data_IF_900443007074
#
_entry.id   IF_900443007074
#
_cell.length_a   1.000
_cell.length_b   1.000
_cell.length_c   1.000
_cell.angle_alpha   90.00
_cell.angle_beta   90.00
_cell.angle_gamma   90.00
#
_symmetry.space_group_name_H-M   'P 1'
#
loop_
_entity.id
_entity.type
_entity.pdbx_description
1 polymer ?
#
# COMPACT_ATOMS: atom_id res chain seq x y z
N UNK A 1 15.31 -5.39 9.25
CA UNK A 1 14.30 -4.83 9.40
C UNK A 1 13.45 -5.99 10.21
N UNK A 2 14.08 -6.53 11.15
CA UNK A 2 13.04 -7.28 12.13
C UNK A 2 13.47 -7.12 13.66
N UNK A 3 14.13 -5.81 13.77
CA UNK A 3 14.15 -5.08 14.91
C UNK A 3 12.96 -4.85 15.83
N UNK A 4 12.93 -5.38 17.19
CA UNK A 4 11.81 -4.56 17.46
C UNK A 4 11.43 -3.32 17.78
N UNK A 5 10.19 -3.14 17.08
CA UNK A 5 9.67 -1.55 17.02
C UNK A 5 9.77 -1.26 15.32
N UNK A 6 9.86 -2.62 14.73
CA UNK A 6 9.82 -1.82 13.03
C UNK A 6 8.69 -2.44 12.69
N UNK A 7 7.29 -2.02 12.41
CA UNK A 7 6.56 -2.38 12.08
C UNK A 7 5.92 -1.90 10.65
N UNK A 8 4.65 -2.97 9.97
CA UNK A 8 4.45 -2.44 9.03
C UNK A 8 3.94 -1.18 8.96
N UNK A 9 3.35 -0.22 8.44
CA UNK A 9 2.52 0.76 8.30
C UNK A 9 0.86 0.38 8.58
N UNK A 10 0.99 -0.32 7.72
CA UNK A 10 -0.99 -1.36 8.65
C UNK A 10 -1.16 -1.56 9.67
N UNK A 11 0.00 -2.11 10.06
CA UNK A 11 0.32 -2.27 11.15
C UNK A 11 -0.01 -1.13 12.95
N UNK A 12 0.93 -0.28 12.30
CA UNK A 12 1.01 1.03 13.22
C UNK A 12 -0.17 1.54 12.95
N UNK A 13 -1.19 1.38 11.79
CA UNK A 13 -2.58 1.72 12.35
C UNK A 13 -3.31 1.37 13.02
N UNK A 14 -3.46 -0.12 12.65
CA UNK A 14 -3.84 -1.06 13.65
C UNK A 14 -3.57 -1.00 14.99
N UNK A 15 -2.48 -1.08 15.44
CA UNK A 15 -2.07 -1.05 16.82
C UNK A 15 -3.05 0.50 17.30
N UNK A 16 -2.83 1.91 16.46
CA UNK A 16 -3.06 2.94 16.79
C UNK A 16 -4.79 2.90 17.44
N UNK A 17 -5.27 2.62 15.89
CA UNK A 17 -6.79 2.33 15.96
C UNK A 17 -7.76 1.23 17.02
N UNK A 18 -6.89 0.02 17.35
CA UNK A 18 -7.88 -1.15 18.20
C UNK A 18 -7.24 -1.37 19.67
N UNK A 19 -5.93 -1.00 19.24
CA UNK A 19 -5.24 -0.96 20.25
C UNK A 19 -4.94 0.26 21.60
N UNK A 20 -5.45 1.57 20.88
CA UNK A 20 -4.61 2.65 21.06
C UNK A 20 -3.92 2.50 21.98
N UNK A 21 -2.87 2.13 21.19
CA UNK A 21 -0.94 2.33 21.22
C UNK A 21 -0.60 2.41 20.20
N UNK A 22 0.62 3.55 20.50
CA UNK A 22 2.10 3.44 19.52
C UNK A 22 2.85 2.83 19.80
N UNK A 23 3.22 2.95 18.46
CA UNK A 23 4.72 2.11 18.68
C UNK A 23 5.93 2.42 18.69
N UNK A 24 5.88 3.58 19.20
CA UNK A 24 6.47 4.35 20.01
C UNK A 24 6.55 5.83 20.08
N UNK A 25 7.52 6.41 20.65
CA UNK A 25 7.07 8.04 20.83
C UNK A 25 7.33 9.08 19.58
N UNK A 26 8.74 8.48 18.94
CA UNK A 26 9.68 9.34 18.09
C UNK A 26 9.38 8.30 16.54
N UNK A 27 8.45 7.98 15.97
CA UNK A 27 8.13 7.50 14.72
C UNK A 27 8.45 7.84 13.45
N UNK A 28 10.01 7.40 12.73
CA UNK A 28 9.87 7.11 11.21
C UNK A 28 8.99 6.52 10.39
N UNK A 29 8.21 7.37 9.49
CA UNK A 29 7.06 6.76 8.18
C UNK A 29 7.76 6.39 7.31
N UNK A 30 7.67 5.57 6.77
CA UNK A 30 8.47 5.05 5.43
C UNK A 30 8.29 3.91 4.47
N UNK A 31 8.44 4.42 3.12
CA UNK A 31 8.23 3.42 2.08
C UNK A 31 7.29 4.19 0.92
N UNK A 32 6.56 3.56 0.45
CA UNK A 32 5.76 3.96 -0.93
C UNK A 32 4.64 4.08 -1.10
N UNK A 33 3.58 5.01 -1.22
CA UNK A 33 2.29 5.10 -1.41
C UNK A 33 1.25 5.52 -0.36
N UNK A 34 0.21 6.12 -0.93
CA UNK A 34 -0.58 6.88 -0.04
C UNK A 34 -1.34 6.72 1.46
N UNK A 35 -1.02 5.32 1.93
CA UNK A 35 -1.42 5.04 3.04
C UNK A 35 -0.26 5.99 4.40
N UNK A 36 0.58 6.12 3.95
CA UNK A 36 1.85 6.34 4.41
C UNK A 36 1.17 8.05 4.95
N UNK A 37 0.85 8.63 4.45
CA UNK A 37 0.57 10.13 4.86
C UNK A 37 -0.89 10.11 6.37
N UNK A 38 -1.79 8.98 5.61
CA UNK A 38 -2.63 8.63 6.29
C UNK A 38 -2.15 8.30 8.18
N UNK A 39 -1.18 7.14 7.96
CA UNK A 39 -0.05 6.77 9.03
C UNK A 39 0.31 7.94 10.17
N UNK A 40 1.05 8.66 9.52
CA UNK A 40 2.35 9.89 10.04
C UNK A 40 1.20 10.80 10.64
N UNK A 41 -0.16 10.76 9.79
CA UNK A 41 -0.96 11.76 10.25
C UNK A 41 -1.80 11.56 11.77
N UNK A 42 -2.52 10.03 11.77
CA UNK A 42 -2.87 9.47 12.75
C UNK A 42 -1.81 9.43 13.84
N UNK A 43 -0.53 8.80 13.50
CA UNK A 43 0.44 8.89 14.74
C UNK A 43 0.30 10.17 15.34
N UNK A 44 0.72 11.47 14.72
CA UNK A 44 1.26 12.57 15.02
C UNK A 44 -0.32 13.13 15.98
N UNK A 45 -1.15 13.06 15.49
CA UNK A 45 -2.71 12.94 16.81
C UNK A 45 -2.99 12.29 17.83
N UNK A 46 -2.13 11.61 17.59
CA UNK A 46 -2.14 10.32 18.62
C UNK A 46 -0.94 10.94 19.66
N UNK A 47 -0.06 11.95 19.25
CA UNK A 47 1.32 12.52 20.36
C UNK A 47 2.60 11.65 19.53
N UNK A 48 2.68 11.07 19.05
CA UNK A 48 3.62 10.31 18.89
C UNK A 48 4.48 11.52 17.84
N UNK A 49 6.00 11.92 18.25
CA UNK A 49 6.74 12.69 17.13
C UNK A 49 7.09 12.33 15.98
N UNK A 50 6.97 12.49 14.84
CA UNK A 50 6.73 12.17 13.68
C UNK A 50 8.23 12.48 12.90
N UNK A 51 9.64 12.78 12.98
CA UNK A 51 10.16 13.46 12.33
C UNK A 51 10.42 13.75 10.93
N UNK A 52 10.43 12.35 9.97
CA UNK A 52 10.05 11.73 8.67
C UNK A 52 9.23 11.20 8.32
N UNK A 53 8.58 11.87 7.16
CA UNK A 53 7.52 10.89 6.37
C UNK A 53 8.53 10.51 5.37
N UNK A 54 9.02 9.08 4.68
CA UNK A 54 10.39 8.96 3.87
C UNK A 54 9.44 7.97 2.91
N UNK A 55 9.05 9.02 1.67
CA UNK A 55 8.19 8.21 0.43
C UNK A 55 9.20 8.00 -0.41
N UNK A 56 9.31 7.41 -1.65
CA UNK A 56 10.58 6.31 -2.29
C UNK A 56 9.83 6.70 -3.16
N UNK A 57 8.12 7.02 -3.99
CA UNK A 57 7.79 7.54 -5.19
C UNK A 57 7.86 9.38 -4.94
N UNK A 58 8.01 9.97 -6.31
CA UNK A 58 7.81 11.44 -6.22
C UNK A 58 5.77 11.80 -7.05
N UNK A 59 5.50 12.57 -6.23
CA UNK A 59 4.39 12.71 -6.32
C UNK A 59 3.80 13.45 -8.01
N UNK A 60 5.14 13.94 -8.55
CA UNK A 60 4.95 15.00 -9.62
C UNK A 60 4.31 13.66 -10.67
N UNK A 61 4.65 12.40 -10.64
CA UNK A 61 4.49 11.39 -11.30
C UNK A 61 2.62 11.31 -11.75
N UNK A 62 1.62 11.90 -10.97
CA UNK A 62 0.51 11.77 -10.83
C UNK A 62 -0.01 12.91 -12.22
N UNK A 63 0.89 14.11 -12.41
CA UNK A 63 0.71 14.97 -13.05
C UNK A 63 0.41 14.53 -14.75
N UNK A 64 0.91 13.05 -15.19
CA UNK A 64 0.99 12.19 -16.26
C UNK A 64 -0.99 11.79 -16.79
N UNK A 65 -1.08 11.97 -15.74
CA UNK A 65 -2.75 11.63 -15.74
C UNK A 65 -3.59 12.77 -15.47
N UNK A 66 -3.65 14.12 -16.05
CA UNK A 66 -4.84 14.94 -15.87
C UNK A 66 -6.10 14.55 -15.79
N UNK A 67 -6.61 13.87 -16.44
CA UNK A 67 -7.72 13.45 -16.82
C UNK A 67 -8.49 12.10 -15.59
N UNK A 68 -7.61 11.84 -15.40
CA UNK A 68 -7.74 10.52 -13.80
C UNK A 68 -8.25 11.39 -12.53
N UNK A 69 -7.10 12.34 -11.99
CA UNK A 69 -7.18 13.28 -11.44
C UNK A 69 -8.38 14.41 -11.50
N UNK A 70 -9.21 15.02 -12.55
CA UNK A 70 -10.01 15.86 -13.09
C UNK A 70 -10.95 15.11 -12.42
N UNK A 71 -11.73 13.67 -12.55
CA UNK A 71 -12.46 12.98 -12.38
C UNK A 71 -12.83 12.39 -11.22
N UNK A 72 -11.77 13.30 -10.24
CA UNK A 72 -11.70 12.68 -8.62
C UNK A 72 -11.19 13.52 -7.80
N UNK A 73 -11.60 14.50 -7.99
CA UNK A 73 -11.52 16.03 -7.14
C UNK A 73 -11.43 15.86 -5.81
N UNK A 74 -12.32 14.97 -5.37
CA UNK A 74 -12.77 14.67 -3.64
C UNK A 74 -10.78 13.78 -3.45
N UNK A 75 -10.61 13.02 -3.76
CA UNK A 75 -9.15 12.45 -3.85
C UNK A 75 -8.05 13.42 -3.55
N UNK A 76 -8.37 14.83 -4.52
CA UNK A 76 -7.18 15.29 -4.35
C UNK A 76 -7.19 16.55 -3.28
N UNK A 77 -8.32 16.49 -2.73
CA UNK A 77 -8.88 17.23 -1.32
C UNK A 77 -8.61 16.34 -0.07
N UNK A 78 -8.60 15.33 -0.47
CA UNK A 78 -8.27 14.06 0.68
C UNK A 78 -6.57 14.14 0.85
N UNK A 79 -6.29 14.18 -0.53
CA UNK A 79 -4.49 14.62 -0.48
C UNK A 79 -3.67 15.86 0.45
N UNK A 80 -4.39 16.96 -0.22
CA UNK A 80 -4.15 18.01 0.24
C UNK A 80 -4.57 18.28 2.07
N UNK A 81 -5.60 17.59 2.49
CA UNK A 81 -5.94 17.87 3.89
C UNK A 81 -4.78 17.10 4.40
N UNK A 82 -4.76 15.56 3.77
CA UNK A 82 -3.30 14.89 4.54
C UNK A 82 -2.10 16.06 4.65
N UNK A 83 -1.68 16.51 3.62
CA UNK A 83 -0.18 17.15 3.83
C UNK A 83 -0.37 18.70 4.41
N UNK A 84 -1.56 19.54 4.74
CA UNK A 84 -1.52 20.27 5.06
C UNK A 84 -1.76 19.69 7.28
N UNK A 85 -1.94 18.73 7.53
CA UNK A 85 -2.09 17.99 8.37
C UNK A 85 -0.61 17.56 9.03
N UNK A 86 0.15 17.61 7.86
CA UNK A 86 1.28 17.00 8.01
C UNK A 86 2.35 18.14 8.27
N UNK A 87 2.44 19.15 7.55
CA UNK A 87 2.64 20.39 7.61
C UNK A 87 2.17 20.93 9.34
N UNK A 88 1.49 21.40 9.92
CA UNK A 88 0.85 21.77 10.69
C UNK A 88 1.45 20.65 12.35
N UNK A 89 1.56 19.49 11.90
CA UNK A 89 2.62 18.94 12.94
C UNK A 89 3.99 18.84 12.66
N UNK A 90 4.27 19.44 11.55
CA UNK A 90 5.75 19.81 11.84
C UNK A 90 6.44 18.43 11.49
N UNK A 91 6.04 17.94 10.45
CA UNK A 91 6.44 16.38 10.02
C UNK A 91 6.66 16.83 8.18
N UNK A 92 8.50 16.38 8.17
CA UNK A 92 9.05 16.49 7.18
C UNK A 92 9.08 15.33 6.44
N UNK A 93 8.64 15.81 4.71
CA UNK A 93 8.21 14.64 3.57
C UNK A 93 9.19 14.95 2.95
N UNK A 94 9.89 13.44 2.93
CA UNK A 94 11.21 13.15 1.94
C UNK A 94 11.18 12.42 0.48
N UNK A 95 10.71 13.05 -0.42
CA UNK A 95 10.06 11.93 -1.49
C UNK A 95 11.32 11.62 -2.02
N UNK A 96 11.62 10.81 -2.93
CA UNK A 96 12.41 10.06 -3.69
C UNK A 96 13.86 9.50 -2.40
N UNK A 97 13.35 8.71 -1.43
CA UNK A 97 14.37 8.67 -0.71
C UNK A 97 13.87 7.19 0.08
N UNK A 98 14.60 6.19 0.37
CA UNK A 98 14.18 5.01 1.00
C UNK A 98 14.67 5.13 2.37
N UNK A 99 14.63 4.17 3.46
CA UNK A 99 15.08 3.25 4.38
C UNK A 99 16.32 2.71 4.26
N UNK A 100 17.27 2.75 4.51
CA UNK A 100 18.38 1.69 3.36
C UNK A 100 18.90 1.11 4.28
N UNK A 101 18.60 1.28 5.79
CA UNK A 101 19.44 0.78 6.86
C UNK A 101 18.34 1.04 8.40
N UNK A 102 18.08 -0.09 9.23
CA UNK A 102 18.02 0.57 10.37
C UNK A 102 18.59 -0.28 11.66
N UNK A 103 19.40 0.67 12.42
CA UNK A 103 20.20 0.65 13.20
C UNK A 103 19.37 0.34 14.87
N UNK A 104 20.22 -0.47 16.11
CA UNK A 104 20.10 -0.48 17.28
C UNK A 104 20.36 -2.03 17.38
N UNK A 105 19.81 -2.24 18.71
CA UNK A 105 20.82 -3.71 19.27
C UNK A 105 19.56 -4.38 19.68
N UNK A 106 18.75 -3.87 20.67
CA UNK A 106 17.69 -4.08 21.28
C UNK A 106 16.41 -4.06 20.80
N UNK A 107 16.38 -2.78 19.86
CA UNK A 107 15.51 -2.06 19.44
C UNK A 107 16.19 -1.00 18.28
N UNK A 108 15.02 -0.28 17.90
CA UNK A 108 15.32 0.30 17.01
C UNK A 108 16.09 1.75 17.46
N UNK A 109 16.81 2.56 17.11
CA UNK A 109 17.41 3.82 17.48
C UNK A 109 17.62 4.84 16.62
N UNK A 110 17.35 4.80 15.36
CA UNK A 110 17.53 5.07 13.76
C UNK A 110 17.41 4.50 13.11
N UNK A 111 17.18 5.40 11.74
CA UNK A 111 17.36 5.01 10.41
C UNK A 111 18.06 5.65 9.53
N UNK A 112 18.62 5.11 8.37
CA UNK A 112 19.78 5.68 7.56
C UNK A 112 18.36 5.98 6.35
N UNK A 113 18.10 7.12 5.73
CA UNK A 113 17.52 7.85 4.50
C UNK A 113 18.53 7.61 3.63
N UNK A 114 18.67 7.42 2.29
CA UNK A 114 19.42 8.06 1.56
C UNK A 114 18.65 8.16 0.25
N UNK A 115 19.28 9.01 -0.84
CA UNK A 115 18.29 9.21 -1.76
C UNK A 115 17.83 8.13 -2.91
N UNK A 116 16.99 7.57 -3.77
CA UNK A 116 16.79 6.49 -4.57
C UNK A 116 16.97 7.01 -5.56
N UNK A 117 17.30 6.64 -6.46
CA UNK A 117 17.68 6.95 -8.63
C UNK A 117 16.70 6.32 -8.41
N UNK A 118 15.83 6.25 -10.19
CA UNK A 118 15.17 6.44 -11.08
C UNK A 118 14.15 4.31 -10.92
N UNK A 119 15.54 3.70 -10.61
CA UNK A 119 14.94 2.50 -10.45
C UNK A 119 15.20 1.48 -8.96
N UNK A 120 15.02 2.99 -7.86
CA UNK A 120 15.11 2.61 -6.69
C UNK A 120 16.17 1.93 -5.97
N UNK A 121 17.23 2.33 -6.67
CA UNK A 121 18.66 1.88 -5.90
C UNK A 121 19.13 2.90 -5.20
N UNK A 122 19.58 2.51 -4.07
CA UNK A 122 20.22 3.92 -3.13
C UNK A 122 21.51 4.55 -4.12
N UNK A 123 21.46 5.92 -3.68
CA UNK A 123 22.52 7.03 -4.03
C UNK A 123 23.74 6.53 -3.28
N UNK A 124 24.76 6.31 -3.76
CA UNK A 124 26.00 6.74 -2.49
C UNK A 124 26.41 7.91 -2.51
N UNK A 125 26.71 8.26 -0.59
CA UNK A 125 27.46 8.70 -0.36
C UNK A 125 26.00 9.95 0.28
N UNK A 126 24.53 9.40 -0.15
CA UNK A 126 23.59 10.38 0.50
C UNK A 126 23.03 10.60 1.63
N UNK A 127 23.22 8.83 2.31
CA UNK A 127 22.39 8.40 3.47
C UNK A 127 22.88 9.53 4.47
N UNK A 128 21.72 9.98 5.21
CA UNK A 128 21.47 10.34 6.51
C UNK A 128 20.90 9.46 7.50
N UNK A 129 21.16 9.81 8.61
CA UNK A 129 21.06 8.90 9.90
C UNK A 129 19.69 9.97 10.60
N UNK A 130 18.40 9.25 10.68
CA UNK A 130 17.63 10.13 11.38
C UNK A 130 17.17 9.00 12.95
N UNK A 131 17.57 10.12 14.24
CA UNK A 131 17.10 9.15 14.96
C UNK A 131 15.69 8.96 15.71
N UNK A 132 15.07 7.38 16.09
CA UNK A 132 14.16 7.31 15.90
C UNK A 132 13.96 6.23 16.54
N UNK A 133 12.72 5.71 17.78
CA UNK A 133 12.28 4.69 18.20
C UNK A 133 10.89 3.66 18.16
N UNK A 134 11.21 3.87 17.12
CA UNK A 134 10.29 3.19 15.94
C UNK A 134 10.30 3.77 14.47
N UNK A 135 10.07 2.84 13.80
CA UNK A 135 9.66 2.41 11.92
C UNK A 135 8.87 1.78 11.60
N UNK A 136 7.52 2.51 11.12
CA UNK A 136 6.54 2.19 10.26
C UNK A 136 6.70 2.20 9.19
N UNK A 137 6.73 1.07 8.25
CA UNK A 137 7.17 0.80 6.73
C UNK A 137 6.08 0.21 6.21
N UNK A 138 6.03 0.94 4.75
CA UNK A 138 5.23 0.20 4.10
C UNK A 138 5.21 0.44 2.48
N UNK A 139 4.80 -0.25 1.46
CA UNK A 139 5.30 -0.24 0.23
C UNK A 139 3.83 -0.67 -0.86
N UNK A 140 2.83 -0.33 -0.32
CA UNK A 140 1.47 -0.96 -0.72
C UNK A 140 1.01 -1.85 0.43
N UNK A 141 -0.29 -2.81 -0.08
CA UNK A 141 -1.23 -3.48 0.48
C UNK A 141 -1.51 -4.48 -1.22
N UNK A 142 -1.68 -5.75 -0.38
CA UNK A 142 -1.34 -6.99 -0.99
C UNK A 142 -3.10 -7.16 -1.13
N UNK A 143 -3.71 -7.67 -1.81
CA UNK A 143 -5.11 -8.01 -1.71
C UNK A 143 -5.44 -9.94 -0.88
N UNK A 144 -6.01 -9.93 0.10
CA UNK A 144 -6.26 -11.39 0.53
C UNK A 144 -7.12 -12.28 0.20
N UNK A 145 -6.12 -13.02 -0.72
CA UNK A 145 -7.61 -13.83 -1.56
C UNK A 145 -7.46 -15.17 -1.71
N UNK A 146 -7.22 -15.78 -0.08
CA UNK A 146 -6.79 -17.30 0.28
C UNK A 146 -8.35 -17.78 -0.12
N UNK A 147 -9.32 -17.52 0.61
CA UNK A 147 -10.65 -17.99 0.53
C UNK A 147 -10.87 -18.54 -0.60
N UNK A 148 -11.20 -17.11 -1.79
CA UNK A 148 -11.61 -16.54 -3.04
C UNK A 148 -10.41 -18.17 -3.92
N UNK A 149 -9.23 -18.11 -3.68
CA UNK A 149 -8.38 -19.08 -4.31
C UNK A 149 -8.81 -20.46 -4.19
N UNK A 150 -8.89 -20.78 -2.75
CA UNK A 150 -9.66 -22.07 -2.04
C UNK A 150 -10.56 -22.38 -2.92
N UNK A 151 -11.67 -21.38 -3.62
CA UNK A 151 -12.97 -21.89 -3.82
C UNK A 151 -12.51 -21.86 -5.43
N UNK A 152 -11.55 -21.68 -6.36
CA UNK A 152 -11.25 -21.53 -7.40
C UNK A 152 -11.53 -20.55 -8.34
N UNK A 153 -11.46 -19.19 -7.53
CA UNK A 153 -11.45 -18.02 -8.75
C UNK A 153 -10.35 -17.66 -9.27
N UNK A 154 -10.66 -17.50 -10.43
CA UNK A 154 -9.55 -16.92 -11.47
C UNK A 154 -8.87 -15.86 -10.84
N UNK A 155 -7.29 -15.38 -11.14
CA UNK A 155 -6.90 -14.09 -10.61
C UNK A 155 -6.23 -12.89 -11.64
N UNK A 156 -5.85 -11.62 -12.35
CA UNK A 156 -5.60 -11.31 -12.65
C UNK A 156 -4.25 -10.56 -12.19
N UNK A 157 -3.20 -9.96 -13.14
CA UNK A 157 -2.39 -8.81 -12.27
C UNK A 157 -2.71 -7.82 -12.23
N UNK A 158 -2.48 -7.34 -11.26
CA UNK A 158 -3.20 -5.47 -10.84
C UNK A 158 -2.20 -4.68 -11.86
N UNK A 159 -2.18 -2.97 -11.75
CA UNK A 159 -1.33 -2.29 -12.53
C UNK A 159 -0.53 -2.26 -11.23
N UNK A 160 -0.23 -2.47 -10.06
CA UNK A 160 1.20 -2.76 -9.05
C UNK A 160 1.23 -3.70 -9.19
N UNK A 161 1.19 -5.06 -10.05
CA UNK A 161 1.90 -6.14 -9.50
C UNK A 161 1.29 -6.87 -8.73
N UNK A 162 0.37 -6.67 -7.87
CA UNK A 162 -0.24 -7.69 -7.53
C UNK A 162 -1.28 -8.58 -7.94
N UNK A 163 -1.51 -9.94 -7.63
CA UNK A 163 -2.71 -10.59 -7.64
C UNK A 163 -4.01 -9.96 -7.11
N UNK A 164 -4.67 -10.16 -7.93
CA UNK A 164 -6.22 -9.86 -7.90
C UNK A 164 -7.30 -10.35 -8.95
N UNK A 165 -8.61 -10.65 -7.82
CA UNK A 165 -9.91 -11.61 -8.50
C UNK A 165 -10.44 -10.87 -10.47
N UNK A 166 -10.34 -11.61 -10.49
CA UNK A 166 -10.94 -11.22 -12.03
C UNK A 166 -12.77 -11.37 -11.96
N UNK A 167 -13.42 -10.01 -12.47
CA UNK A 167 -14.33 -9.90 -11.83
C UNK A 167 -15.08 -9.26 -13.21
N UNK A 168 -16.68 -9.78 -13.47
CA UNK A 168 -16.97 -9.11 -14.46
C UNK A 168 -17.55 -7.26 -14.22
N UNK A 169 -18.02 -6.99 -14.86
CA UNK A 169 -18.79 -5.73 -14.49
C UNK A 169 -20.18 -5.72 -13.36
N UNK A 170 -20.90 -6.77 -13.05
CA UNK A 170 -21.82 -7.53 -11.69
C UNK A 170 -20.79 -7.75 -10.94
N UNK A 171 -19.66 -8.31 -10.74
CA UNK A 171 -18.81 -8.20 -9.83
C UNK A 171 -18.79 -9.51 -9.85
N UNK A 172 -19.19 -10.47 -10.40
CA UNK A 172 -19.08 -12.22 -10.59
C UNK A 172 -17.96 -12.44 -10.43
N UNK A 173 -17.33 -13.32 -9.69
CA UNK A 173 -15.91 -14.12 -9.87
C UNK A 173 -16.15 -15.14 -11.33
N UNK A 174 -15.03 -15.94 -11.58
CA UNK A 174 -15.13 -17.56 -12.32
C UNK A 174 -16.17 -18.26 -12.18
N UNK A 175 -16.11 -18.01 -10.32
CA UNK A 175 -16.77 -19.49 -9.85
C UNK A 175 -18.45 -19.25 -9.75
N UNK A 176 -19.42 -19.67 -10.53
CA UNK A 176 -20.65 -19.61 -10.32
C UNK A 176 -21.28 -19.49 -8.78
N UNK A 177 -22.50 -18.07 -8.40
CA UNK A 177 -22.55 -18.20 -7.37
C UNK A 177 -21.58 -17.73 -6.70
N UNK A 178 -20.50 -16.81 -6.86
CA UNK A 178 -19.47 -16.20 -5.74
C UNK A 178 -19.24 -14.90 -6.36
N UNK A 179 -19.55 -13.70 -5.38
CA UNK A 179 -19.16 -12.33 -6.04
C UNK A 179 -17.77 -11.65 -4.88
N UNK A 180 -17.46 -11.05 -5.55
CA UNK A 180 -15.84 -10.10 -5.08
C UNK A 180 -16.31 -8.58 -5.06
N UNK A 181 -16.05 -8.28 -4.20
CA UNK A 181 -16.02 -6.34 -3.78
C UNK A 181 -15.04 -6.12 -3.26
N UNK A 182 -14.28 -4.93 -3.56
CA UNK A 182 -13.54 -3.96 -2.79
C UNK A 182 -12.39 -5.13 -2.83
N UNK A 183 -11.48 -5.03 -2.16
CA UNK A 183 -9.86 -4.68 -1.87
C UNK A 183 -9.50 -6.24 -2.24
N UNK A 184 -10.25 -7.74 -2.70
CA UNK A 184 -10.37 -8.76 -3.26
C UNK A 184 -9.82 -9.03 -4.79
N UNK A 185 -10.67 -7.65 -5.69
CA UNK A 185 -10.72 -6.92 -6.95
C UNK A 185 -9.16 -6.52 -7.22
N UNK A 186 -8.40 -5.84 -6.17
CA UNK A 186 -7.59 -5.02 -6.14
C UNK A 186 -7.80 -4.16 -5.26
N UNK A 187 -6.64 -3.21 -4.23
CA UNK A 187 -7.07 -1.71 -3.34
C UNK A 187 -6.78 -0.85 -4.14
N UNK A 188 -8.19 -0.42 -3.56
CA UNK A 188 -8.69 0.88 -4.26
C UNK A 188 -9.64 2.19 -3.51
N UNK A 189 -9.42 1.63 -1.69
CA UNK A 189 -9.63 2.39 -1.21
C UNK A 189 -11.44 2.06 -0.63
N UNK A 190 -12.12 2.54 0.55
CA UNK A 190 -13.09 2.37 1.17
C UNK A 190 -14.19 2.76 -0.06
N UNK A 191 -13.91 4.11 -0.46
CA UNK A 191 -15.45 4.30 -0.97
C UNK A 191 -15.81 3.30 -2.37
N UNK A 192 -14.62 3.01 -3.08
CA UNK A 192 -14.40 2.09 -4.12
C UNK A 192 -15.10 0.67 -3.41
N UNK A 193 -14.88 0.35 -2.69
CA UNK A 193 -14.98 -0.95 -1.72
C UNK A 193 -16.24 -0.91 -1.38
N UNK A 194 -17.13 0.07 -1.13
CA UNK A 194 -18.69 0.64 -0.46
C UNK A 194 -19.65 0.63 -2.12
N UNK A 195 -18.71 1.21 -3.34
CA UNK A 195 -19.71 1.02 -4.46
C UNK A 195 -19.47 -0.39 -5.44
N UNK A 196 -18.70 -1.21 -4.79
CA UNK A 196 -18.52 -2.32 -5.38
C UNK A 196 -19.47 -3.28 -4.64
N UNK A 197 -19.46 -2.89 -3.04
CA UNK A 197 -20.22 -4.04 -2.67
C UNK A 197 -21.93 -3.38 -3.05
N UNK A 198 -22.36 -2.67 -2.76
CA UNK A 198 -23.42 -2.06 -3.63
C UNK A 198 -24.17 -2.88 -4.77
N UNK A 199 -22.90 -2.48 -5.67
CA UNK A 199 -22.92 -3.57 -7.21
C UNK A 199 -22.88 -4.61 -6.90
N UNK A 200 -22.38 -5.58 -6.21
CA UNK A 200 -22.23 -6.61 -6.26
C UNK A 200 -23.54 -7.51 -5.17
N UNK A 201 -24.43 -6.60 -4.14
CA UNK A 201 -25.37 -7.06 -3.84
C UNK A 201 -26.75 -6.88 -4.59
N UNK A 202 -26.61 -5.20 -5.51
CA UNK A 202 -27.73 -5.87 -6.52
C UNK A 202 -27.76 -7.05 -7.26
N UNK A 203 -26.26 -7.45 -7.79
CA UNK A 203 -26.19 -8.49 -8.43
C UNK A 203 -26.28 -9.92 -8.37
N UNK A 204 -26.42 -10.18 -6.88
CA UNK A 204 -26.79 -11.37 -6.05
C UNK A 204 -28.37 -11.32 -6.41
N UNK A 205 -28.90 -10.21 -6.31
CA UNK A 205 -30.63 -10.18 -5.89
C UNK A 205 -31.37 -9.87 -7.29
N UNK A 206 -30.52 -9.48 -8.13
CA UNK A 206 -31.00 -9.95 -9.63
C UNK A 206 -31.06 -11.04 -10.11
N UNK A 207 -29.78 -11.82 -9.85
CA UNK A 207 -29.66 -13.05 -10.26
C UNK A 207 -30.88 -14.27 -9.18
N UNK A 208 -30.66 -14.19 -7.66
CA UNK A 208 -31.88 -14.56 -7.08
C UNK A 208 -33.07 -14.38 -7.24
N UNK A 209 -33.65 -13.42 -8.15
CA UNK A 209 -35.14 -13.10 -8.43
C UNK A 209 -35.46 -13.43 -10.00
N UNK A 210 -34.48 -13.82 -10.39
CA UNK A 210 -34.72 -14.17 -12.17
C UNK A 210 -34.67 -12.99 -13.02
N UNK A 211 -33.98 -11.71 -11.94
CA UNK A 211 -34.70 -10.24 -12.98
C UNK A 211 -32.84 -9.43 -13.18
N UNK A 212 -33.40 -8.53 -13.94
CA UNK A 212 -31.98 -8.13 -14.31
C UNK A 212 -32.11 -6.98 -13.71
N UNK A 213 -30.61 -6.17 -13.49
CA UNK A 213 -30.03 -5.09 -12.26
C UNK A 213 -30.86 -3.71 -12.92
N UNK A 214 -30.90 -2.84 -11.79
CA UNK A 214 -32.45 -2.03 -12.31
C UNK A 214 -31.04 -0.35 -12.25
N UNK A 215 -31.53 0.92 -12.70
CA UNK A 215 -30.72 1.78 -13.41
C UNK A 215 -29.90 1.98 -12.56
N UNK A 216 -29.97 2.30 -10.86
CA UNK A 216 -28.86 2.54 -9.98
C UNK A 216 -27.69 1.65 -10.39
N UNK A 217 -27.69 0.44 -11.15
CA UNK A 217 -26.29 -0.26 -11.22
C UNK A 217 -25.62 0.79 -12.49
N UNK A 218 -26.19 1.29 -13.33
CA UNK A 218 -25.20 2.08 -14.21
C UNK A 218 -24.54 3.12 -13.38
N UNK A 219 -24.90 3.52 -12.45
CA UNK A 219 -24.80 5.22 -11.78
C UNK A 219 -23.57 4.09 -10.66
N UNK A 220 -23.20 3.09 -10.46
CA UNK A 220 -22.25 2.51 -9.80
C UNK A 220 -21.46 2.19 -10.65
N UNK A 221 -21.30 1.36 -11.92
CA UNK A 221 -20.47 1.68 -12.48
C UNK A 221 -19.51 2.55 -12.96
N UNK A 222 -20.43 3.16 -13.15
CA UNK A 222 -19.77 4.97 -13.86
C UNK A 222 -18.70 5.12 -12.69
N UNK A 223 -19.13 5.19 -11.17
CA UNK A 223 -18.48 5.43 -10.00
C UNK A 223 -17.57 4.68 -9.69
N UNK A 224 -17.53 3.25 -9.90
CA UNK A 224 -16.61 2.60 -10.00
C UNK A 224 -15.38 2.14 -10.47
N UNK A 225 -15.78 2.32 -12.44
CA UNK A 225 -14.92 2.91 -13.01
C UNK A 225 -13.76 4.20 -13.10
N UNK A 226 -14.24 5.01 -12.50
CA UNK A 226 -13.41 6.32 -12.48
C UNK A 226 -12.58 6.46 -10.99
N UNK A 227 -12.94 5.46 -9.63
CA UNK A 227 -12.52 5.32 -9.10
C UNK A 227 -11.15 4.03 -9.02
N UNK A 228 -11.74 2.99 -9.84
CA UNK A 228 -10.66 2.06 -10.54
C UNK A 228 -9.64 2.92 -10.69
N UNK A 229 -10.17 3.81 -12.05
CA UNK A 229 -8.97 4.47 -12.65
C UNK A 229 -7.87 5.20 -12.30
N UNK A 230 -8.38 5.74 -11.00
CA UNK A 230 -7.31 6.27 -9.97
C UNK A 230 -6.80 5.57 -8.94
N UNK A 231 -7.63 4.49 -8.70
CA UNK A 231 -6.60 3.12 -7.77
C UNK A 231 -5.21 2.61 -8.83
N UNK A 232 -5.99 2.49 -9.95
CA UNK A 232 -4.59 2.01 -11.16
C UNK A 232 -3.55 2.66 -11.30
N UNK A 233 -3.88 4.34 -10.67
CA UNK A 233 -2.75 5.23 -11.55
C UNK A 233 -1.61 5.53 -10.18
N UNK A 234 -2.62 5.58 -8.69
CA UNK A 234 -2.34 5.33 -8.08
C UNK A 234 -1.13 4.02 -7.35
N UNK A 235 -1.62 3.14 -7.58
CA UNK A 235 -0.68 1.61 -7.83
C UNK A 235 0.33 1.89 -8.87
N UNK A 236 0.26 2.33 -10.10
CA UNK A 236 1.47 2.40 -10.76
C UNK A 236 2.65 3.87 -10.50
N UNK A 237 2.10 4.70 -9.85
CA UNK A 237 3.22 5.86 -9.33
C UNK A 237 3.87 5.50 -8.06
N UNK A 238 3.09 4.09 -7.61
CA UNK A 238 3.66 3.86 -6.34
C UNK A 238 4.84 2.97 -6.00
N UNK A 239 4.43 1.81 -7.25
CA UNK A 239 4.77 0.35 -7.55
C UNK A 239 6.30 0.64 -7.45
N UNK A 240 7.31 -0.31 -6.74
CA UNK A 240 8.33 -0.34 -6.00
C UNK A 240 9.33 -0.49 -7.67
N UNK A 241 10.17 0.13 -7.50
CA UNK A 241 11.26 0.03 -9.22
C UNK A 241 11.97 -0.74 -9.55
N UNK A 242 12.26 -1.53 -10.29
CA UNK A 242 13.25 -2.83 -10.57
C UNK A 242 14.41 -3.25 -9.62
N UNK A 243 14.87 -1.86 -9.21
CA UNK A 243 16.52 -2.07 -8.39
C UNK A 243 16.27 -2.33 -6.67
N UNK A 244 15.11 -2.36 -6.42
CA UNK A 244 14.59 -2.26 -4.73
C UNK A 244 15.23 -3.12 -4.22
N UNK A 245 14.84 -4.83 -4.85
CA UNK A 245 15.36 -5.65 -3.66
C UNK A 245 17.03 -6.15 -4.73
N UNK A 246 17.63 -5.43 -5.29
CA UNK A 246 19.07 -5.47 -5.86
C UNK A 246 19.98 -5.14 -4.92
N UNK A 247 19.38 -4.40 -3.61
CA UNK A 247 20.77 -3.78 -2.51
C UNK A 247 20.37 -4.39 -1.39
N UNK A 248 19.30 -5.83 -1.31
CA UNK A 248 18.94 -6.56 -0.25
C UNK A 248 20.41 -7.08 0.07
N UNK A 249 21.43 -6.92 1.61
CA UNK A 249 22.12 -6.95 2.18
C UNK A 249 21.94 -9.14 1.99
N UNK A 250 22.85 -10.01 1.66
CA UNK A 250 23.05 -11.65 1.73
C UNK A 250 22.22 -12.46 3.01
N UNK A 251 22.61 -11.70 4.18
CA UNK A 251 21.82 -11.75 5.21
C UNK A 251 20.76 -11.00 5.66
N UNK A 252 20.33 -10.62 4.28
CA UNK A 252 18.52 -9.77 5.00
C UNK A 252 17.58 -11.07 5.09
N UNK A 253 16.99 -11.09 6.07
CA UNK A 253 15.69 -11.86 6.34
C UNK A 253 14.48 -11.61 5.30
N UNK A 254 13.85 -12.32 4.93
CA UNK A 254 12.81 -11.97 4.14
C UNK A 254 11.51 -12.85 4.44
N UNK A 255 11.69 -13.71 5.07
CA UNK A 255 10.88 -14.49 6.07
C UNK A 255 10.82 -14.73 7.55
N UNK A 256 10.56 -13.48 8.14
CA UNK A 256 11.03 -13.77 9.69
C UNK A 256 10.62 -15.35 9.84
N UNK A 257 9.28 -15.65 10.22
CA UNK A 257 8.68 -17.09 10.36
C UNK A 257 9.89 -18.41 10.26
N UNK A 258 10.18 -18.35 8.95
CA UNK A 258 10.88 -18.82 8.60
C UNK A 258 12.34 -19.42 8.74
N UNK A 259 12.63 -17.95 9.19
CA UNK A 259 14.17 -17.55 9.05
C UNK A 259 14.67 -17.53 7.54
N UNK A 260 14.33 -16.79 6.70
CA UNK A 260 14.63 -17.40 5.30
C UNK A 260 15.00 -16.20 5.05
N UNK A 261 16.31 -16.42 4.43
CA UNK A 261 17.40 -14.65 4.40
C UNK A 261 16.93 -14.48 2.59
N UNK A 262 17.73 -12.99 1.79
CA UNK A 262 17.98 -12.90 0.82
C UNK A 262 18.82 -13.85 0.28
N UNK A 263 20.11 -14.11 0.51
CA UNK A 263 20.89 -15.41 -0.21
C UNK A 263 19.41 -16.55 -0.30
N UNK A 264 18.88 -17.06 0.42
CA UNK A 264 18.56 -18.40 0.07
C UNK A 264 17.29 -18.17 -0.49
N UNK A 265 16.70 -17.42 -0.52
CA UNK A 265 15.44 -17.33 -2.35
C UNK A 265 16.49 -16.74 -2.99
N UNK A 266 17.81 -16.06 -3.26
CA UNK A 266 18.40 -16.39 -4.43
C UNK A 266 18.97 -17.35 -5.18
N UNK A 267 19.63 -17.96 -4.25
CA UNK A 267 20.22 -19.77 -4.30
C UNK A 267 19.40 -20.41 -4.30
N UNK A 268 18.12 -20.70 -4.45
CA UNK A 268 16.73 -21.21 -4.88
C UNK A 268 16.16 -21.19 -6.33
N UNK A 269 16.33 -19.44 -6.61
CA UNK A 269 16.05 -18.84 -8.25
C UNK A 269 17.06 -19.24 -9.24
N UNK A 270 18.19 -18.77 -9.18
CA UNK A 270 19.17 -19.46 -9.91
C UNK A 270 20.14 -20.99 -9.64
N UNK A 271 19.84 -21.36 -8.54
CA UNK A 271 20.26 -22.95 -8.57
C UNK A 271 19.62 -24.02 -8.79
N UNK A 272 18.41 -23.78 -8.07
CA UNK A 272 17.66 -24.81 -8.20
C UNK A 272 16.37 -24.76 -8.53
N UNK A 273 15.89 -23.79 -9.57
CA UNK A 273 14.74 -23.54 -10.51
C UNK A 273 13.78 -23.29 -10.26
N UNK A 274 13.73 -23.09 -9.39
CA UNK A 274 12.18 -22.42 -8.57
C UNK A 274 11.25 -21.16 -8.89
#
# INVERSE_FOLDING_TARGET
WTLPRVVGAAGAQAMLKSGLVLPGRRVVVAGSGPLLQAVALSLSRAGARVPALVEAAGYGAYARAPRVLAANPDRLAEGARHRTGLVRHGVRMLTHRAVTAVHGTERVEGVTVSRIDRAWRPVPGTGQRIDCDALAVGHGLVPQLDLALGLGCATRTGTDGSAALEVDEQLRTTVPGVWAAGETGGVGGVRLAVVEGELAALSVIAEARGGRPGARTGVLRRSRRRMRDFAALMGAVHLPGPGWTGWLAPDTEVCRCEEVTAATVRTAVAELGA
#
